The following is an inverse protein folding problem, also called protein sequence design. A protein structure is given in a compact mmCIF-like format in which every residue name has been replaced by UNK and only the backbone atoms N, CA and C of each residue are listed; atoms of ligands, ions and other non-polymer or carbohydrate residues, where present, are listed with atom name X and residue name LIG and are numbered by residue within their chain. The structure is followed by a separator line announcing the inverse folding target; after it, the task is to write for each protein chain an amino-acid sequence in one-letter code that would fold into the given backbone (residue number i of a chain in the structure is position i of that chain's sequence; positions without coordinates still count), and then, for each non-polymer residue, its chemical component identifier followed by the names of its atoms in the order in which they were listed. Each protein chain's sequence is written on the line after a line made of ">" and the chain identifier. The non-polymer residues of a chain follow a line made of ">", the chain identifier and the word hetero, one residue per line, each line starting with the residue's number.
data_IF_777114819292
#
_entry.id   IF_777114819292
#
_cell.length_a   1.000
_cell.length_b   1.000
_cell.length_c   1.000
_cell.angle_alpha   90.00
_cell.angle_beta   90.00
_cell.angle_gamma   90.00
#
_symmetry.space_group_name_H-M   'P 1'
#
loop_
_entity.id
_entity.type
_entity.pdbx_description
1 polymer ?
#
# COMPACT_ATOMS: atom_id res chain seq x y z
N UNK A 1 -5.32 2.38 7.48
CA UNK A 1 -4.75 3.41 6.72
C UNK A 1 -3.42 3.05 5.74
N UNK A 2 -3.24 3.64 5.18
CA UNK A 2 -2.12 3.51 4.22
C UNK A 2 -0.78 3.29 5.37
N UNK A 3 0.26 2.01 4.31
CA UNK A 3 1.39 2.38 4.88
C UNK A 3 2.19 2.58 3.46
N UNK A 4 1.57 2.99 2.58
CA UNK A 4 2.26 3.62 1.22
C UNK A 4 2.25 4.97 1.32
N UNK A 5 3.01 5.72 0.13
CA UNK A 5 2.70 7.34 0.05
C UNK A 5 2.26 7.60 -1.74
N UNK A 6 2.52 6.44 -2.45
CA UNK A 6 1.75 6.93 -3.66
C UNK A 6 1.58 5.83 -4.35
N UNK A 7 0.80 5.74 -5.49
CA UNK A 7 -0.01 5.17 -6.44
C UNK A 7 0.61 5.31 -8.35
N UNK A 8 1.65 3.69 -8.20
CA UNK A 8 1.77 3.67 -9.57
C UNK A 8 0.92 3.87 -10.64
N UNK A 9 0.07 4.94 -11.46
CA UNK A 9 -0.65 5.10 -12.75
C UNK A 9 -0.71 3.96 -13.51
N UNK A 10 0.45 2.60 -13.32
CA UNK A 10 0.50 1.69 -14.60
C UNK A 10 -0.06 0.44 -13.82
N UNK A 11 0.14 0.21 -12.65
CA UNK A 11 -0.25 -0.77 -11.55
C UNK A 11 -1.61 -0.59 -11.52
N UNK A 12 -2.32 0.66 -10.97
CA UNK A 12 -3.56 1.27 -11.34
C UNK A 12 -4.55 0.98 -12.17
N UNK A 13 -4.08 0.88 -13.60
CA UNK A 13 -4.83 0.53 -14.74
C UNK A 13 -4.78 -0.62 -14.96
N UNK A 14 -3.83 -1.85 -14.62
CA UNK A 14 -3.83 -3.12 -14.54
C UNK A 14 -5.16 -3.64 -13.96
N UNK A 15 -4.87 -3.13 -12.46
CA UNK A 15 -6.26 -4.05 -11.58
C UNK A 15 -7.48 -3.20 -12.31
N UNK A 16 -7.34 -1.99 -12.46
CA UNK A 16 -8.87 -1.35 -12.97
C UNK A 16 -9.54 -2.36 -14.09
N UNK A 17 -8.07 -2.54 -14.86
CA UNK A 17 -8.62 -3.61 -16.37
C UNK A 17 -8.83 -4.97 -15.70
N UNK A 18 -8.19 -5.75 -14.20
CA UNK A 18 -8.65 -6.66 -14.14
C UNK A 18 -10.30 -6.96 -13.71
N UNK A 19 -10.32 -5.90 -12.97
CA UNK A 19 -12.13 -5.69 -12.13
C UNK A 19 -12.71 -5.65 -13.76
N UNK A 20 -12.37 -4.63 -14.52
CA UNK A 20 -13.30 -4.32 -15.58
C UNK A 20 -13.51 -6.25 -16.43
N UNK A 21 -12.55 -7.03 -16.12
CA UNK A 21 -12.66 -8.20 -17.20
C UNK A 21 -13.21 -9.86 -16.56
N UNK A 22 -12.67 -9.66 -15.34
CA UNK A 22 -12.64 -10.51 -14.29
C UNK A 22 -13.59 -10.50 -13.59
N UNK A 23 -14.05 -9.31 -13.06
CA UNK A 23 -14.60 -8.77 -12.09
C UNK A 23 -14.49 -8.71 -10.55
N UNK A 24 -15.32 -8.22 -9.63
CA UNK A 24 -14.55 -8.18 -8.20
C UNK A 24 -14.37 -9.57 -7.51
N UNK A 25 -15.04 -10.52 -7.78
CA UNK A 25 -14.64 -11.70 -7.42
C UNK A 25 -13.14 -12.43 -7.10
N UNK A 26 -13.11 -11.76 -8.77
CA UNK A 26 -10.83 -12.36 -8.40
C UNK A 26 -10.24 -11.54 -8.09
N UNK A 27 -10.91 -10.26 -7.25
CA UNK A 27 -10.24 -9.36 -6.46
C UNK A 27 -9.56 -10.29 -4.93
N UNK A 28 -8.49 -10.57 -4.09
CA UNK A 28 -7.95 -11.15 -3.26
C UNK A 28 -8.63 -10.31 -2.24
N UNK A 29 -8.74 -10.44 -0.98
CA UNK A 29 -9.20 -9.37 -0.07
C UNK A 29 -8.22 -8.55 -0.05
N UNK A 30 -7.33 -7.54 0.89
CA UNK A 30 -7.10 -6.62 0.89
C UNK A 30 -5.86 -6.85 2.23
N UNK A 31 -4.75 -7.35 2.36
CA UNK A 31 -4.32 -7.67 4.11
C UNK A 31 -3.85 -6.62 4.65
N UNK A 32 -4.45 -7.08 6.11
CA UNK A 32 -4.00 -5.80 6.96
C UNK A 32 -3.61 -6.44 8.42
N UNK A 33 -2.92 -5.64 9.13
CA UNK A 33 -2.34 -5.98 10.55
C UNK A 33 -2.88 -4.80 11.42
N UNK A 34 -3.10 -5.00 12.47
CA UNK A 34 -3.29 -4.41 13.87
C UNK A 34 -1.95 -4.05 14.47
N UNK A 35 -1.61 -2.98 15.02
CA UNK A 35 -0.48 -2.78 15.95
C UNK A 35 -0.76 -1.76 16.73
N UNK A 36 -0.91 -2.07 18.11
CA UNK A 36 -1.48 -1.39 19.04
C UNK A 36 -3.07 -0.94 18.65
N UNK A 37 -3.12 0.51 18.53
CA UNK A 37 -4.41 1.09 18.26
C UNK A 37 -4.74 1.31 16.41
N UNK A 38 -3.42 1.11 15.67
CA UNK A 38 -3.62 1.10 14.39
C UNK A 38 -3.90 -0.02 13.93
N UNK A 39 -4.77 0.57 12.83
CA UNK A 39 -5.06 -1.07 11.67
C UNK A 39 -4.69 -0.08 10.45
N UNK A 40 -3.71 -0.91 9.95
CA UNK A 40 -3.08 -0.73 8.38
C UNK A 40 -2.94 -1.47 7.26
N UNK A 41 -2.96 -1.47 6.27
CA UNK A 41 -3.10 -2.33 4.79
C UNK A 41 -1.40 -2.79 5.02
N UNK A 42 -0.97 -4.30 4.54
CA UNK A 42 0.05 -4.45 4.37
C UNK A 42 1.05 -4.41 2.95
N UNK A 43 -0.31 -4.94 2.32
CA UNK A 43 -0.08 -4.84 0.85
C UNK A 43 -1.45 -4.14 0.05
N UNK A 44 -1.81 -4.05 -0.98
CA UNK A 44 -2.78 -3.87 -2.00
C UNK A 44 -3.88 -2.53 -1.87
N UNK A 45 -2.64 -1.64 -1.38
CA UNK A 45 -3.23 -0.28 -1.95
C UNK A 45 -3.41 0.16 -2.86
N UNK A 46 -3.02 -0.72 -4.22
CA UNK A 46 -3.49 -0.11 -5.65
C UNK A 46 -4.90 -0.35 -5.80
N UNK A 47 -4.98 -2.06 -5.13
CA UNK A 47 -6.25 -2.31 -5.28
C UNK A 47 -7.48 -1.62 -4.51
N UNK A 48 -7.48 -1.29 -3.32
CA UNK A 48 -8.29 -0.46 -2.16
C UNK A 48 -7.99 0.74 -2.94
N UNK A 49 -7.38 1.53 -3.57
CA UNK A 49 -7.67 2.89 -3.73
C UNK A 49 -8.15 2.59 -5.30
N UNK A 50 -8.34 1.55 -6.13
CA UNK A 50 -9.13 1.25 -7.24
C UNK A 50 -10.74 1.25 -6.68
N UNK A 51 -10.65 0.52 -5.80
CA UNK A 51 -12.38 0.23 -5.16
C UNK A 51 -12.79 1.20 -4.79
N UNK A 52 -11.99 2.25 -4.19
CA UNK A 52 -12.45 3.56 -3.84
C UNK A 52 -12.69 4.35 -4.84
N UNK A 53 -11.53 4.19 -5.64
CA UNK A 53 -11.94 5.39 -7.28
C UNK A 53 -13.46 4.81 -8.03
N UNK A 54 -14.03 3.78 -8.01
CA UNK A 54 -15.44 3.03 -8.34
C UNK A 54 -16.31 3.04 -7.52
N UNK A 55 -15.89 3.64 -6.16
CA UNK A 55 -17.12 4.74 -5.36
C UNK A 55 -17.26 3.09 -4.50
N UNK A 56 -16.71 2.33 -4.14
CA UNK A 56 -16.88 1.24 -3.25
C UNK A 56 -16.51 1.81 -1.61
N UNK A 57 -17.58 1.90 -0.90
CA UNK A 57 -17.52 2.41 0.63
C UNK A 57 -17.00 1.24 1.63
N UNK A 58 -16.88 -0.32 0.98
CA UNK A 58 -16.60 -1.18 2.22
C UNK A 58 -15.57 -2.20 0.91
N UNK A 59 -14.49 -2.87 1.70
CA UNK A 59 -13.88 -3.56 0.96
C UNK A 59 -13.77 -5.16 1.69
N UNK A 60 -13.55 -6.10 1.37
CA UNK A 60 -12.91 -7.38 1.41
C UNK A 60 -12.02 -7.22 2.11
N UNK A 61 -11.38 -7.57 3.05
CA UNK A 61 -9.97 -7.49 3.86
C UNK A 61 -9.83 -8.69 5.06
N UNK A 62 -8.27 -9.06 4.91
CA UNK A 62 -8.19 -10.54 6.08
C UNK A 62 -6.94 -10.10 6.40
N UNK A 63 -6.71 -10.55 7.75
CA UNK A 63 -5.80 -10.56 8.57
C UNK A 63 -4.64 -11.24 8.25
N UNK A 64 -3.62 -9.95 7.98
CA UNK A 64 -2.21 -10.85 7.93
C UNK A 64 -1.73 -11.55 8.82
N UNK A 65 -1.23 -12.91 9.13
CA UNK A 65 -0.55 -13.62 9.26
C UNK A 65 0.63 -13.87 9.42
N UNK A 66 1.11 -13.60 8.38
CA UNK A 66 2.58 -14.03 8.39
C UNK A 66 3.78 -12.86 8.68
N UNK A 67 4.93 -13.58 10.06
CA UNK A 67 5.57 -12.39 10.24
C UNK A 67 6.43 -11.63 9.52
N UNK A 68 5.99 -10.26 9.00
CA UNK A 68 6.69 -9.52 8.57
C UNK A 68 7.53 -8.75 9.60
N UNK A 69 7.82 -7.78 9.27
CA UNK A 69 9.27 -6.54 9.37
C UNK A 69 8.13 -5.77 10.00
N UNK A 70 7.80 -5.39 11.38
CA UNK A 70 6.25 -4.54 11.30
C UNK A 70 7.61 -3.40 11.46
N UNK A 71 8.46 -2.74 11.92
CA UNK A 71 9.40 -1.92 12.10
C UNK A 71 9.80 -1.15 10.85
N UNK A 72 10.18 -1.57 9.60
CA UNK A 72 9.82 -1.19 8.26
C UNK A 72 8.38 -0.58 8.39
N UNK A 73 7.07 -1.42 8.05
CA UNK A 73 5.57 -0.80 8.68
C UNK A 73 5.29 0.41 9.28
N UNK A 74 6.04 0.48 10.24
CA UNK A 74 5.72 1.54 11.21
C UNK A 74 6.07 2.50 10.80
N UNK A 75 7.35 2.57 10.35
CA UNK A 75 8.14 4.04 9.54
C UNK A 75 7.32 4.27 8.15
N UNK A 76 6.88 3.16 7.35
CA UNK A 76 5.82 3.99 6.56
C UNK A 76 4.65 4.50 7.14
N UNK A 77 3.81 4.02 8.04
CA UNK A 77 2.69 4.19 8.82
C UNK A 77 3.16 6.10 9.23
N UNK A 78 4.76 6.06 9.76
CA UNK A 78 5.06 7.37 10.11
C UNK A 78 4.81 8.32 9.15
N UNK A 79 5.65 8.17 8.03
CA UNK A 79 5.59 8.39 6.48
C UNK A 79 4.37 8.80 6.39
N UNK A 80 3.34 8.33 6.48
CA UNK A 80 1.94 9.02 5.86
C UNK A 80 1.71 9.85 6.54
N UNK A 81 1.14 9.66 7.88
CA UNK A 81 1.31 10.62 9.00
C UNK A 81 1.94 11.99 8.74
N UNK A 82 2.78 11.82 8.77
CA UNK A 82 3.87 13.23 8.18
C UNK A 82 3.54 13.55 6.92
N UNK A 83 2.91 13.08 6.35
CA UNK A 83 2.17 13.92 4.98
C UNK A 83 0.34 14.36 4.92
N UNK A 84 0.20 13.85 6.05
CA UNK A 84 -1.11 13.65 6.30
C UNK A 84 -2.15 12.74 5.56
N UNK A 85 -1.37 11.28 5.06
CA UNK A 85 -2.19 10.37 4.40
C UNK A 85 -2.81 9.14 5.95
N UNK A 86 -3.67 9.86 5.85
CA UNK A 86 -4.95 8.93 6.90
C UNK A 86 -5.70 7.75 6.00
N UNK A 87 -5.57 8.27 5.23
CA UNK A 87 -6.85 7.04 4.16
C UNK A 87 -6.61 6.95 3.19
N UNK A 88 -6.79 5.97 2.08
CA UNK A 88 -6.43 5.17 0.82
C UNK A 88 -6.90 6.47 -0.15
N UNK A 89 -8.44 7.28 0.07
CA UNK A 89 -8.30 8.46 -1.26
C UNK A 89 -6.70 9.46 -0.93
N UNK A 90 -5.95 9.60 0.18
CA UNK A 90 -5.23 10.73 0.27
C UNK A 90 -3.40 10.01 -0.69
N UNK A 91 -3.86 8.65 -1.43
CA UNK A 91 -2.64 8.47 -2.02
C UNK A 91 -2.18 9.16 -3.32
N UNK A 92 -1.03 9.68 -3.35
CA UNK A 92 -0.85 10.52 -4.72
C UNK A 92 -0.64 9.15 -6.03
N UNK A 93 -1.08 10.01 -7.24
CA UNK A 93 -1.22 8.78 -8.41
C UNK A 93 -0.05 9.70 -9.60
N UNK A 94 1.03 8.75 -9.23
CA UNK A 94 2.33 9.34 -9.88
C UNK A 94 2.52 8.29 -11.07
N UNK A 95 3.86 8.59 -12.17
CA UNK A 95 4.12 7.75 -12.97
C UNK A 95 4.72 6.54 -12.89
N UNK A 96 4.85 5.66 -13.56
CA UNK A 96 5.11 4.06 -13.31
C UNK A 96 7.10 4.54 -12.82
N UNK A 97 7.94 5.56 -13.54
CA UNK A 97 9.46 5.33 -13.40
C UNK A 97 9.00 6.40 -11.80
N UNK A 98 8.31 7.31 -11.84
CA UNK A 98 8.76 7.91 -10.62
C UNK A 98 7.85 7.62 -9.26
N UNK A 99 7.59 5.79 -9.37
CA UNK A 99 7.00 5.24 -8.34
C UNK A 99 7.60 4.38 -7.91
N UNK A 100 8.94 4.26 -9.17
CA UNK A 100 10.24 3.24 -8.71
C UNK A 100 11.11 4.16 -7.84
N UNK A 101 11.54 5.56 -8.29
CA UNK A 101 12.36 6.34 -8.02
C UNK A 101 11.90 6.90 -6.83
N UNK A 102 10.49 6.97 -6.33
CA UNK A 102 10.22 8.01 -5.11
C UNK A 102 9.73 7.18 -4.20
N UNK A 103 9.27 5.78 -4.63
CA UNK A 103 8.50 4.29 -3.49
C UNK A 103 9.13 3.78 -3.57
N UNK A 104 9.83 2.71 -4.64
CA UNK A 104 10.34 1.54 -4.48
C UNK A 104 11.84 2.11 -3.53
N UNK A 105 12.46 2.71 -4.23
CA UNK A 105 13.97 3.38 -3.67
C UNK A 105 14.11 4.10 -2.60
N UNK A 106 13.08 4.21 -2.27
CA UNK A 106 13.01 5.26 -0.71
C UNK A 106 12.55 3.82 0.35
N UNK A 107 11.91 3.15 -0.04
CA UNK A 107 11.91 1.82 1.43
C UNK A 107 12.75 0.90 1.10
N UNK A 108 14.06 0.54 -0.43
CA UNK A 108 15.04 -0.18 -0.58
C UNK A 108 15.97 0.86 0.85
N UNK A 109 16.28 2.25 0.15
CA UNK A 109 17.23 3.02 1.18
C UNK A 109 17.03 2.67 2.49
N UNK A 110 15.85 2.69 3.15
CA UNK A 110 15.39 2.76 4.47
C UNK A 110 15.83 1.27 5.03
N UNK A 111 15.57 0.28 3.92
CA UNK A 111 15.37 -1.20 4.65
C UNK A 111 17.33 -1.64 4.68
N UNK A 112 18.11 -1.11 3.84
CA UNK A 112 19.38 -0.93 3.57
C UNK A 112 20.11 -0.16 4.74
N UNK A 113 19.30 0.80 5.48
CA UNK A 113 19.94 1.92 6.59
C UNK A 113 19.83 0.89 8.09
N UNK A 114 18.55 0.17 7.95
CA UNK A 114 18.04 -0.76 9.35
C UNK A 114 18.97 -1.96 9.29
N UNK A 115 19.12 -2.82 8.45
CA UNK A 115 19.90 -3.58 8.10
C UNK A 115 21.08 -3.71 6.76
N UNK A 116 21.67 -2.94 7.55
CA UNK A 116 23.08 -2.76 6.31
C UNK A 116 23.64 -4.61 6.79
N UNK A 117 24.08 -4.77 5.36
CA UNK A 117 25.21 -5.76 5.94
C UNK A 117 26.29 -6.13 6.08
N UNK A 118 26.56 -7.25 7.14
CA UNK A 118 28.06 -7.21 7.89
C UNK A 118 29.12 -6.22 7.13
N UNK A 119 29.45 -5.77 7.50
CA UNK A 119 31.38 -5.49 6.54
C UNK A 119 32.19 -6.43 6.73
#
# INVERSE_FOLDING_TARGET
>A
MPSQLYISKEKLKNVMRLIKYKGLNNLEPIPIKKINNIIFYTDGHTRAFALWKLGFKKIKVEWETEELDWELYLICIDWCKNKNISNISHLKIISHSQYKKWWIKKCEDMHKLLYPSPR
#
